data_IF_437153489760
#
_entry.id   IF_437153489760
#
_cell.length_a   1.000
_cell.length_b   1.000
_cell.length_c   1.000
_cell.angle_alpha   90.00
_cell.angle_beta   90.00
_cell.angle_gamma   90.00
#
_symmetry.space_group_name_H-M   'P 1'
#
loop_
_entity.id
_entity.type
_entity.pdbx_description
1 polymer ?
#
# COMPACT_ATOMS: atom_id res chain seq x y z
N UNK A 1 11.69 38.62 18.20
CA UNK A 1 11.32 37.87 17.12
C UNK A 1 11.43 36.06 16.96
N UNK A 2 10.37 35.26 17.93
CA UNK A 2 10.62 34.07 17.65
C UNK A 2 10.55 33.66 15.20
N UNK A 3 11.27 32.79 15.15
CA UNK A 3 11.47 32.11 13.88
C UNK A 3 10.00 31.17 13.70
N UNK A 4 9.07 31.61 13.38
CA UNK A 4 8.24 30.87 13.00
C UNK A 4 8.70 29.98 11.99
N UNK A 5 8.72 28.33 12.48
CA UNK A 5 8.91 27.60 11.19
C UNK A 5 8.21 27.48 10.05
N UNK A 6 8.52 28.13 9.04
CA UNK A 6 7.92 28.03 7.66
C UNK A 6 7.57 26.38 7.34
N UNK A 7 8.35 25.79 7.74
CA UNK A 7 8.44 23.93 7.40
C UNK A 7 7.11 23.21 8.19
N UNK A 8 6.95 23.93 9.65
CA UNK A 8 6.19 23.03 10.41
C UNK A 8 4.55 23.64 9.86
N UNK A 9 4.66 24.65 9.60
CA UNK A 9 3.44 25.56 8.59
C UNK A 9 2.81 25.10 8.07
N UNK A 10 4.22 24.53 6.74
CA UNK A 10 3.89 23.70 5.11
C UNK A 10 3.26 22.41 5.05
N UNK A 11 3.28 21.37 6.49
CA UNK A 11 3.19 20.51 6.83
C UNK A 11 1.63 19.98 7.37
N UNK A 12 1.18 21.33 8.23
CA UNK A 12 0.02 21.52 8.77
C UNK A 12 -0.83 21.72 7.60
N UNK A 13 -0.63 22.43 6.85
CA UNK A 13 -1.43 22.88 5.45
C UNK A 13 -1.90 21.55 4.27
N UNK A 14 -1.07 20.78 4.18
CA UNK A 14 -1.27 19.74 3.52
C UNK A 14 -2.15 18.25 4.17
N UNK A 15 -2.52 17.98 5.54
CA UNK A 15 -3.04 17.60 6.43
C UNK A 15 -4.54 18.28 6.44
N UNK A 16 -4.76 19.20 6.16
CA UNK A 16 -5.82 20.07 6.77
C UNK A 16 -6.61 19.97 5.19
N UNK A 17 -6.27 20.01 4.08
CA UNK A 17 -6.82 20.34 2.50
C UNK A 17 -7.30 19.19 2.46
N UNK A 18 -7.05 17.74 2.82
CA UNK A 18 -7.71 16.20 2.55
C UNK A 18 -9.25 15.93 3.36
N UNK A 19 -9.40 16.38 3.80
CA UNK A 19 -10.78 16.49 4.69
C UNK A 19 -12.44 16.75 3.97
N UNK A 20 -12.54 17.74 2.84
CA UNK A 20 -14.04 18.25 2.58
C UNK A 20 -14.20 17.92 0.74
N UNK A 21 -14.56 16.73 0.71
CA UNK A 21 -15.53 16.68 -0.40
C UNK A 21 -16.87 15.58 -0.23
N UNK A 22 -17.87 16.28 0.54
CA UNK A 22 -18.89 15.18 0.51
C UNK A 22 -19.70 15.83 -1.21
N UNK A 23 -19.81 15.27 -1.72
CA UNK A 23 -20.39 15.49 -3.44
C UNK A 23 -21.61 14.16 -3.44
N UNK A 24 -23.02 14.68 -2.93
CA UNK A 24 -23.81 14.07 -3.64
C UNK A 24 -24.19 14.42 -4.70
N UNK A 25 -23.88 13.07 -5.81
CA UNK A 25 -24.90 13.08 -7.69
C UNK A 25 -25.79 11.59 -7.76
N UNK A 26 -26.60 11.71 -7.64
CA UNK A 26 -27.64 10.64 -8.67
C UNK A 26 -27.55 11.19 -10.10
N UNK A 27 -27.12 10.17 -10.80
CA UNK A 27 -28.21 10.15 -11.96
C UNK A 27 -28.32 8.49 -12.43
N UNK A 28 -28.91 8.33 -13.13
CA UNK A 28 -29.66 6.92 -13.48
C UNK A 28 -29.54 7.74 -15.08
N UNK A 29 -28.77 6.42 -15.60
CA UNK A 29 -28.89 5.99 -16.90
C UNK A 29 -28.70 4.21 -17.34
N UNK A 30 -29.77 3.72 -18.21
CA UNK A 30 -29.79 2.69 -18.64
C UNK A 30 -29.06 2.36 -20.19
N UNK A 31 -27.95 1.56 -20.47
CA UNK A 31 -28.00 1.26 -21.50
C UNK A 31 -27.78 -0.40 -22.07
N UNK A 32 -28.77 -0.68 -22.45
CA UNK A 32 -28.78 -2.30 -23.88
C UNK A 32 -27.64 -2.14 -24.60
N UNK A 33 -26.70 -3.02 -24.60
CA UNK A 33 -25.60 -3.16 -25.53
C UNK A 33 -26.18 -5.12 -26.06
N UNK A 34 -26.35 -5.50 -27.07
CA UNK A 34 -26.63 -6.78 -27.74
C UNK A 34 -24.94 -7.06 -28.35
N UNK A 35 -23.80 -7.74 -28.00
CA UNK A 35 -22.87 -8.17 -29.34
C UNK A 35 -23.11 -9.92 -28.93
N UNK A 36 -23.01 -10.14 -30.23
CA UNK A 36 -22.90 -11.38 -30.82
C UNK A 36 -21.64 -11.43 -31.61
N UNK A 37 -20.99 -12.28 -30.72
CA UNK A 37 -19.61 -12.55 -31.13
C UNK A 37 -19.31 -13.78 -32.17
N UNK A 38 -19.24 -14.44 -33.30
CA UNK A 38 -18.90 -15.56 -33.60
C UNK A 38 -17.25 -16.32 -33.32
N UNK A 39 -16.98 -17.00 -32.87
CA UNK A 39 -15.54 -17.80 -32.97
C UNK A 39 -15.31 -18.78 -33.25
N UNK A 40 -14.64 -19.07 -34.33
CA UNK A 40 -14.30 -20.08 -35.11
C UNK A 40 -13.22 -20.20 -33.88
N UNK A 41 -12.88 -22.11 -33.52
CA UNK A 41 -11.56 -22.04 -32.85
C UNK A 41 -11.43 -22.79 -33.69
N UNK A 42 -9.64 -23.02 -34.60
CA UNK A 42 -9.07 -23.87 -34.85
C UNK A 42 -8.07 -24.66 -33.51
N UNK A 43 -8.63 -25.91 -33.13
CA UNK A 43 -7.66 -26.90 -32.13
C UNK A 43 -6.15 -27.16 -32.71
N UNK A 44 -5.86 -26.89 -32.36
CA UNK A 44 -3.96 -27.60 -32.43
C UNK A 44 -3.88 -28.13 -31.34
N UNK A 45 -4.00 -29.67 -31.77
CA UNK A 45 -3.91 -30.63 -30.48
C UNK A 45 -1.83 -30.87 -30.21
N UNK A 46 -1.31 -30.19 -29.83
CA UNK A 46 0.00 -30.47 -29.34
C UNK A 46 0.19 -31.55 -28.34
N UNK A 47 0.37 -32.63 -28.15
CA UNK A 47 0.29 -33.67 -27.34
C UNK A 47 1.92 -33.62 -26.99
N UNK A 48 1.87 -32.42 -25.11
CA UNK A 48 2.83 -32.56 -24.15
C UNK A 48 2.48 -33.53 -23.32
N UNK A 49 3.67 -34.84 -23.14
CA UNK A 49 3.57 -36.21 -22.65
C UNK A 49 3.90 -35.45 -20.97
N UNK A 50 2.90 -35.08 -19.81
CA UNK A 50 3.06 -34.37 -19.16
C UNK A 50 3.56 -35.57 -18.12
N UNK A 51 4.37 -35.55 -17.66
CA UNK A 51 4.87 -36.43 -16.75
C UNK A 51 4.28 -36.27 -14.82
N UNK A 52 3.43 -36.64 -14.77
CA UNK A 52 2.24 -36.61 -13.70
C UNK A 52 3.21 -37.70 -12.41
N UNK A 53 3.84 -36.41 -11.76
CA UNK A 53 4.14 -36.71 -10.39
C UNK A 53 3.54 -36.59 -9.78
N UNK A 54 2.68 -37.84 -9.27
CA UNK A 54 1.81 -37.90 -7.98
C UNK A 54 2.27 -37.83 -7.08
N UNK A 55 2.89 -36.65 -7.01
CA UNK A 55 3.08 -36.13 -5.36
C UNK A 55 1.25 -36.73 -4.20
N UNK A 56 1.42 -38.17 -3.94
CA UNK A 56 0.70 -38.22 -2.68
C UNK A 56 1.11 -37.38 -1.91
N UNK A 57 0.16 -35.88 -2.04
CA UNK A 57 -0.22 -34.95 -0.41
C UNK A 57 -0.99 -36.19 0.09
N UNK A 58 -0.26 -36.66 0.91
CA UNK A 58 -1.31 -37.03 2.24
C UNK A 58 -1.72 -35.84 3.15
N UNK A 59 -2.85 -35.60 2.74
CA UNK A 59 -3.45 -34.60 3.45
C UNK A 59 -3.88 -34.96 5.00
N UNK A 60 -2.66 -34.65 5.45
CA UNK A 60 -2.81 -35.04 7.07
C UNK A 60 -4.24 -33.54 7.29
N UNK A 61 -5.30 -34.18 7.68
CA UNK A 61 -6.01 -33.35 8.53
C UNK A 61 -5.78 -32.99 9.42
N UNK A 62 -5.01 -31.75 8.76
CA UNK A 62 -4.53 -30.71 9.98
C UNK A 62 -5.64 -30.15 10.68
N UNK A 63 -6.34 -30.89 11.68
CA UNK A 63 -7.58 -30.61 12.83
C UNK A 63 -6.82 -28.93 12.84
N UNK A 64 -7.02 -28.26 12.34
CA UNK A 64 -6.59 -26.83 13.14
C UNK A 64 -7.84 -26.69 14.21
N UNK A 65 -7.84 -26.86 15.65
CA UNK A 65 -8.57 -26.72 16.60
C UNK A 65 -9.31 -25.49 15.86
N UNK A 66 -10.55 -25.22 16.33
CA UNK A 66 -11.37 -24.55 15.47
C UNK A 66 -10.81 -22.61 15.82
N UNK A 67 -10.32 -22.58 16.82
CA UNK A 67 -9.40 -20.87 16.93
C UNK A 67 -8.32 -20.88 16.28
N UNK A 68 -7.70 -21.99 15.54
CA UNK A 68 -6.16 -21.72 15.25
C UNK A 68 -5.26 -21.48 16.51
N UNK A 69 -3.84 -21.13 15.82
CA UNK A 69 -2.56 -20.78 16.76
C UNK A 69 -3.40 -20.06 17.84
N UNK A 70 -2.36 -20.89 19.26
CA UNK A 70 -2.04 -19.98 20.21
C UNK A 70 -1.64 -18.99 20.14
N UNK A 71 -1.77 -17.96 21.70
CA UNK A 71 -0.87 -16.32 21.27
C UNK A 71 0.86 -16.72 21.65
N UNK A 72 0.86 -17.72 22.21
CA UNK A 72 2.32 -17.95 22.22
C UNK A 72 3.15 -18.23 20.82
N UNK A 73 2.70 -19.10 20.35
CA UNK A 73 2.64 -19.84 18.95
C UNK A 73 2.75 -18.65 18.26
N UNK A 74 2.03 -17.84 18.07
CA UNK A 74 1.80 -16.63 17.09
C UNK A 74 3.37 -15.73 17.78
N UNK A 75 3.75 -15.27 19.08
CA UNK A 75 4.74 -14.77 19.65
C UNK A 75 5.89 -15.16 19.09
N UNK A 76 5.97 -16.87 19.16
CA UNK A 76 7.09 -17.59 18.67
C UNK A 76 7.33 -17.39 17.36
N UNK A 77 6.23 -17.41 16.16
CA UNK A 77 6.30 -17.25 14.65
C UNK A 77 6.94 -15.71 14.60
N UNK A 78 6.21 -14.62 15.00
CA UNK A 78 6.93 -12.98 14.73
C UNK A 78 8.23 -13.07 15.31
N UNK A 79 8.67 -13.64 16.54
CA UNK A 79 9.84 -13.29 17.23
C UNK A 79 11.27 -13.92 15.90
N UNK A 80 10.66 -15.39 16.00
CA UNK A 80 11.46 -16.20 14.72
C UNK A 80 11.88 -15.02 13.20
N UNK A 81 10.77 -14.19 13.10
CA UNK A 81 10.78 -13.77 11.50
C UNK A 81 11.35 -12.72 12.18
N UNK A 82 11.25 -12.16 12.98
CA UNK A 82 12.23 -10.59 13.33
C UNK A 82 13.62 -10.78 13.66
N UNK A 83 13.78 -12.14 13.92
CA UNK A 83 15.27 -12.44 14.57
C UNK A 83 16.04 -13.25 12.79
N UNK A 84 14.97 -13.64 11.79
CA UNK A 84 15.39 -13.88 10.67
C UNK A 84 16.37 -12.75 10.13
N UNK A 85 17.67 -12.39 10.37
CA UNK A 85 18.43 -11.60 9.23
C UNK A 85 18.54 -11.62 8.14
N UNK A 86 18.46 -11.00 7.20
CA UNK A 86 18.70 -11.11 5.51
C UNK A 86 19.71 -11.61 5.55
N UNK A 87 19.87 -12.04 4.63
CA UNK A 87 21.03 -12.67 4.93
C UNK A 87 22.60 -12.09 4.04
N UNK A 88 22.39 -10.82 3.43
CA UNK A 88 22.83 -9.80 2.67
C UNK A 88 22.70 -8.23 2.69
N UNK A 89 21.66 -7.97 3.73
CA UNK A 89 21.95 -6.23 4.52
C UNK A 89 22.75 -6.09 5.37
N UNK A 90 23.55 -5.17 5.42
CA UNK A 90 24.03 -4.79 6.31
C UNK A 90 23.45 -4.81 7.71
N UNK A 91 23.35 -5.11 9.23
CA UNK A 91 23.32 -5.39 10.08
C UNK A 91 22.62 -3.60 10.93
N UNK A 92 21.58 -3.50 9.96
CA UNK A 92 21.09 -2.79 10.88
C UNK A 92 20.04 -2.76 11.80
N UNK A 93 20.82 -2.94 13.15
CA UNK A 93 20.04 -3.55 14.08
C UNK A 93 18.96 -2.26 14.35
N UNK A 94 17.71 -2.95 14.29
CA UNK A 94 16.68 -2.06 14.46
C UNK A 94 15.85 -2.64 15.77
N UNK A 95 15.71 -2.62 17.23
CA UNK A 95 15.46 -3.07 17.97
C UNK A 95 14.11 -3.01 19.14
N UNK A 96 13.42 -4.05 17.89
CA UNK A 96 11.86 -4.08 17.77
C UNK A 96 11.70 -5.52 18.98
N UNK A 97 11.80 -5.30 20.38
CA UNK A 97 11.25 -6.44 20.80
C UNK A 97 10.06 -5.85 21.32
N UNK A 98 9.52 -7.73 20.80
CA UNK A 98 8.16 -7.58 21.30
C UNK A 98 7.49 -8.09 22.46
N UNK A 99 6.91 -7.32 23.23
CA UNK A 99 6.77 -7.52 24.51
C UNK A 99 5.99 -8.40 24.75
N UNK A 100 4.38 -7.89 24.25
CA UNK A 100 3.47 -8.99 24.15
C UNK A 100 2.82 -9.30 23.06
N UNK A 101 2.07 -10.07 22.56
CA UNK A 101 1.52 -10.28 21.04
C UNK A 101 0.08 -10.99 21.80
N UNK A 102 -1.27 -10.08 22.07
CA UNK A 102 -2.54 -10.39 22.07
C UNK A 102 -3.54 -11.02 20.73
N UNK A 103 -4.15 -12.25 20.94
CA UNK A 103 -5.19 -12.39 19.69
C UNK A 103 -6.19 -11.31 20.38
N UNK A 104 -7.08 -10.70 19.17
CA UNK A 104 -7.82 -10.09 19.28
C UNK A 104 -9.31 -10.23 18.76
N UNK A 105 -9.31 -11.81 18.59
CA UNK A 105 -10.85 -11.87 17.52
C UNK A 105 -10.45 -13.52 16.56
N UNK A 106 -11.21 -14.37 16.28
CA UNK A 106 -10.96 -15.87 15.79
C UNK A 106 -10.37 -15.35 14.80
N UNK A 107 -9.13 -16.32 14.31
CA UNK A 107 -8.32 -16.66 12.95
C UNK A 107 -9.52 -17.05 12.18
N UNK A 108 -9.14 -16.52 10.82
CA UNK A 108 -9.88 -16.93 9.76
C UNK A 108 -9.31 -17.96 8.46
N UNK A 109 -9.48 -18.63 7.55
CA UNK A 109 -8.91 -19.13 6.51
C UNK A 109 -8.87 -18.24 5.55
N UNK A 110 -7.80 -18.08 4.95
CA UNK A 110 -7.58 -17.24 3.60
C UNK A 110 -8.18 -17.65 2.99
N UNK A 111 -9.24 -17.28 1.34
CA UNK A 111 -9.65 -17.51 0.58
C UNK A 111 -8.68 -17.81 -0.57
N UNK A 112 -7.90 -16.79 -1.02
CA UNK A 112 -6.56 -16.88 -1.57
C UNK A 112 -5.57 -17.67 -1.53
N UNK A 113 -5.75 -18.57 -0.19
CA UNK A 113 -4.77 -19.11 0.24
C UNK A 113 -4.92 -20.37 1.34
N UNK A 114 -5.47 -21.63 0.77
CA UNK A 114 -6.71 -22.12 1.76
C UNK A 114 -5.26 -22.84 2.93
N UNK A 115 -4.04 -22.53 2.71
CA UNK A 115 -2.87 -22.94 4.13
C UNK A 115 -2.80 -21.97 4.94
N UNK A 116 -2.98 -20.78 4.24
CA UNK A 116 -2.81 -19.69 5.43
C UNK A 116 -4.20 -18.90 5.76
N UNK A 117 -3.68 -18.65 7.16
CA UNK A 117 -4.65 -17.94 8.42
C UNK A 117 -4.37 -16.92 8.56
N UNK A 118 -5.61 -15.86 8.81
CA UNK A 118 -5.44 -14.76 9.17
C UNK A 118 -6.18 -14.57 10.13
N UNK A 119 -5.11 -13.96 11.47
CA UNK A 119 -5.11 -13.82 12.59
C UNK A 119 -5.05 -12.21 13.13
N UNK A 120 -6.31 -11.85 13.71
CA UNK A 120 -6.54 -10.12 14.02
C UNK A 120 -5.65 -10.10 15.78
N UNK A 121 -4.19 -9.31 15.99
CA UNK A 121 -3.38 -9.41 16.84
C UNK A 121 -3.09 -8.37 17.34
N UNK A 122 -2.95 -8.03 18.34
CA UNK A 122 -2.16 -6.54 18.98
C UNK A 122 -1.20 -7.10 19.74
N UNK A 123 -0.35 -6.00 19.07
CA UNK A 123 1.57 -6.11 19.51
C UNK A 123 1.95 -5.03 20.72
N UNK A 124 2.37 -5.14 21.68
CA UNK A 124 3.24 -4.05 22.13
C UNK A 124 4.45 -4.21 22.14
N UNK A 125 5.36 -3.44 22.03
CA UNK A 125 6.60 -3.10 21.51
C UNK A 125 7.65 -2.39 22.73
N UNK A 126 8.54 -3.21 23.05
CA UNK A 126 9.13 -2.14 24.21
C UNK A 126 10.41 -1.01 23.29
N UNK A 127 10.31 -0.42 23.45
CA UNK A 127 11.26 0.75 23.10
C UNK A 127 12.68 0.82 23.53
N UNK A 128 13.14 -0.55 24.69
CA UNK A 128 14.20 -0.24 25.40
C UNK A 128 15.51 0.19 25.38
N UNK A 129 15.83 0.85 24.20
CA UNK A 129 17.08 2.00 23.65
C UNK A 129 16.80 3.37 24.74
N UNK A 130 16.90 3.02 25.91
CA UNK A 130 18.12 3.79 26.82
C UNK A 130 18.98 4.30 25.99
N UNK A 131 19.23 5.54 25.37
CA UNK A 131 20.69 6.09 24.52
C UNK A 131 21.47 6.26 25.86
N UNK A 132 21.82 5.24 26.54
CA UNK A 132 23.20 5.50 27.06
C UNK A 132 24.22 6.16 26.20
N UNK A 133 23.72 7.42 25.42
CA UNK A 133 24.77 8.06 24.76
C UNK A 133 26.08 8.70 25.35
N UNK A 134 27.05 7.70 26.17
CA UNK A 134 28.50 8.08 26.48
C UNK A 134 29.47 8.44 25.29
N UNK A 135 28.64 8.56 23.52
CA UNK A 135 29.70 8.98 22.66
C UNK A 135 30.00 10.64 22.65
N UNK A 136 30.73 10.82 23.03
CA UNK A 136 31.21 12.04 23.08
C UNK A 136 30.76 13.18 21.79
N UNK A 137 30.37 14.03 22.10
CA UNK A 137 29.50 15.43 21.36
C UNK A 137 30.48 15.66 20.26
N UNK A 138 30.00 14.90 18.91
CA UNK A 138 30.52 15.63 17.67
C UNK A 138 29.01 16.60 17.22
N UNK A 139 29.31 18.03 17.08
CA UNK A 139 28.41 19.21 17.05
C UNK A 139 27.10 19.11 15.78
N UNK A 140 26.19 18.14 16.32
CA UNK A 140 24.67 18.48 15.64
C UNK A 140 23.89 19.02 16.88
N UNK A 141 24.02 20.37 17.06
CA UNK A 141 23.14 20.64 18.56
C UNK A 141 22.12 21.25 17.28
N UNK A 142 20.63 20.33 16.71
CA UNK A 142 19.47 20.69 16.88
C UNK A 142 18.14 20.33 16.88
N UNK A 143 17.70 19.47 17.80
CA UNK A 143 16.54 18.83 17.91
C UNK A 143 16.39 18.17 19.14
N UNK A 144 16.26 18.34 20.64
CA UNK A 144 16.11 18.41 21.78
C UNK A 144 14.92 18.47 22.35
N UNK A 145 13.73 17.34 21.53
CA UNK A 145 12.57 17.52 22.23
C UNK A 145 12.53 16.03 22.61
N UNK A 146 12.73 16.10 24.13
CA UNK A 146 12.72 14.64 25.35
C UNK A 146 11.18 14.10 25.27
N UNK A 147 11.04 13.45 24.56
CA UNK A 147 9.65 12.35 23.95
C UNK A 147 9.59 11.61 24.29
N UNK A 148 9.11 10.96 25.60
CA UNK A 148 9.33 10.19 26.62
C UNK A 148 8.04 9.35 26.45
N UNK A 149 8.25 8.76 24.74
CA UNK A 149 7.42 7.46 24.42
C UNK A 149 7.11 5.96 25.21
N UNK A 150 7.03 5.55 26.24
CA UNK A 150 7.28 4.97 27.34
C UNK A 150 6.55 3.30 26.45
N UNK A 151 5.81 3.62 25.82
CA UNK A 151 5.25 2.00 25.30
C UNK A 151 4.41 2.56 23.72
N UNK A 152 4.71 1.50 22.78
CA UNK A 152 4.05 1.94 21.49
C UNK A 152 2.89 0.44 21.48
N UNK A 153 1.62 0.60 21.33
CA UNK A 153 1.13 -0.35 20.84
C UNK A 153 0.47 -0.42 19.52
N UNK A 154 0.63 -1.39 18.90
CA UNK A 154 0.49 -1.05 18.08
C UNK A 154 -0.39 -2.47 17.14
N UNK A 155 -1.55 -2.27 16.99
CA UNK A 155 -2.77 -2.98 16.62
C UNK A 155 -2.86 -3.14 14.70
N UNK A 156 -2.21 -3.99 14.56
CA UNK A 156 -2.06 -5.53 13.36
C UNK A 156 -2.85 -6.42 13.08
N UNK A 157 -3.45 -6.70 11.64
CA UNK A 157 -4.09 -7.93 10.91
C UNK A 157 -2.94 -8.61 10.41
N UNK A 158 -2.46 -9.57 10.77
CA UNK A 158 -1.67 -10.80 9.90
C UNK A 158 -1.65 -11.87 9.34
N UNK A 159 -1.08 -12.39 8.06
CA UNK A 159 -1.40 -13.64 8.15
C UNK A 159 -0.38 -14.61 8.97
N UNK A 160 -0.50 -15.63 8.96
CA UNK A 160 0.52 -16.53 9.82
C UNK A 160 -0.35 -18.20 9.42
N UNK A 161 0.65 -18.86 8.74
CA UNK A 161 0.50 -20.25 8.34
C UNK A 161 1.21 -21.02 8.55
N UNK A 162 1.07 -22.35 8.49
CA UNK A 162 1.86 -22.96 8.98
C UNK A 162 2.50 -23.88 8.06
N UNK A 163 3.91 -24.07 7.77
CA UNK A 163 5.03 -24.78 6.71
C UNK A 163 6.01 -25.66 7.90
N UNK A 164 5.58 -27.20 7.66
CA UNK A 164 6.52 -28.35 8.00
C UNK A 164 5.82 -28.18 9.62
N UNK A 165 4.74 -28.07 9.98
CA UNK A 165 4.70 -27.66 11.39
C UNK A 165 4.85 -26.98 12.38
N UNK A 166 5.64 -25.78 11.54
CA UNK A 166 5.52 -24.27 12.51
C UNK A 166 4.85 -23.41 12.06
N UNK A 167 4.34 -22.63 12.82
CA UNK A 167 3.84 -21.42 12.20
C UNK A 167 5.14 -20.02 12.05
N UNK A 168 4.40 -19.80 10.65
CA UNK A 168 5.35 -18.74 10.12
C UNK A 168 4.41 -17.65 10.17
N UNK A 169 5.15 -16.34 9.91
CA UNK A 169 4.50 -14.87 10.38
C UNK A 169 5.08 -14.02 9.02
N UNK A 170 3.89 -13.53 8.19
CA UNK A 170 4.09 -12.60 7.35
C UNK A 170 5.55 -11.92 6.77
N UNK A 171 5.75 -12.05 6.17
CA UNK A 171 7.31 -11.19 5.36
C UNK A 171 7.23 -10.07 5.14
N UNK A 172 6.23 -9.73 5.03
CA UNK A 172 5.91 -8.26 4.98
C UNK A 172 5.96 -7.38 6.68
N UNK A 173 5.74 -8.35 7.67
CA UNK A 173 5.54 -7.73 8.99
C UNK A 173 6.78 -6.45 9.72
N UNK A 174 7.74 -7.04 9.40
CA UNK A 174 8.60 -5.65 9.58
C UNK A 174 8.65 -4.82 8.71
N UNK A 175 8.59 -4.64 7.55
CA UNK A 175 8.36 -3.20 6.71
C UNK A 175 6.92 -2.73 7.60
N UNK A 176 6.03 -3.35 7.62
CA UNK A 176 4.80 -2.89 8.58
C UNK A 176 5.15 -2.40 9.98
N UNK A 177 5.48 -2.78 10.55
CA UNK A 177 6.10 -2.34 11.99
C UNK A 177 7.15 -1.49 11.73
N UNK A 178 8.24 -1.04 10.53
CA UNK A 178 8.63 -0.31 10.60
C UNK A 178 8.03 1.08 9.99
N UNK A 179 7.13 0.62 8.89
CA UNK A 179 6.32 2.02 8.34
C UNK A 179 4.90 2.76 9.62
N UNK A 180 4.98 1.63 10.41
CA UNK A 180 4.07 2.49 11.50
C UNK A 180 4.89 2.76 12.80
N UNK A 181 5.89 2.33 13.19
CA UNK A 181 6.64 2.95 13.71
C UNK A 181 7.01 4.68 13.40
N UNK A 182 7.29 4.53 12.21
CA UNK A 182 7.69 5.53 11.77
C UNK A 182 6.38 6.83 11.71
N UNK A 183 5.54 6.50 11.33
CA UNK A 183 4.24 7.09 11.58
C UNK A 183 3.36 7.66 12.81
N UNK A 184 4.09 6.48 14.01
CA UNK A 184 3.26 6.97 15.44
C UNK A 184 4.36 7.55 16.19
N UNK A 185 5.74 7.81 15.39
CA UNK A 185 6.54 8.81 15.89
C UNK A 185 6.26 10.26 15.18
N UNK A 186 5.88 10.43 14.03
CA UNK A 186 4.85 11.95 13.37
C UNK A 186 3.49 12.04 13.99
N UNK A 187 3.25 11.25 15.21
CA UNK A 187 1.84 11.37 16.10
C UNK A 187 0.62 10.94 15.30
N UNK A 188 0.37 10.25 13.98
CA UNK A 188 -0.11 9.63 13.32
C UNK A 188 -0.98 8.13 13.83
N UNK A 189 -2.01 7.97 13.82
CA UNK A 189 -2.70 6.95 14.42
C UNK A 189 -2.91 5.58 13.52
N UNK A 190 -2.32 4.68 12.96
CA UNK A 190 -2.43 4.08 11.65
C UNK A 190 -3.46 3.04 12.43
N UNK A 191 -5.24 3.30 11.85
CA UNK A 191 -5.75 1.92 12.13
C UNK A 191 -5.97 1.57 10.99
N UNK A 192 -5.44 0.23 10.70
CA UNK A 192 -6.20 -0.44 9.71
C UNK A 192 -7.61 -0.69 9.54
N UNK A 193 -8.10 -0.24 8.33
CA UNK A 193 -10.22 -0.48 8.22
C UNK A 193 -9.95 -2.20 8.73
N UNK A 194 -11.03 -2.51 8.83
CA UNK A 194 -11.30 -3.55 8.88
C UNK A 194 -11.83 -4.11 7.91
N UNK A 195 -11.25 -4.79 6.81
CA UNK A 195 -11.60 -5.79 5.35
C UNK A 195 -13.75 -5.83 5.58
N UNK A 196 -14.07 -5.31 5.41
CA UNK A 196 -15.42 -5.75 5.39
C UNK A 196 -15.36 -6.68 3.82
N UNK A 197 -15.89 -8.28 3.94
CA UNK A 197 -15.68 -8.65 3.02
C UNK A 197 -16.70 -8.60 1.90
N UNK A 198 -16.51 -7.93 1.11
CA UNK A 198 -16.89 -7.91 -0.39
C UNK A 198 -17.96 -9.03 -1.04
N UNK A 199 -19.44 -9.54 -0.69
CA UNK A 199 -20.16 -9.98 -1.89
C UNK A 199 -20.43 -9.81 -3.21
N UNK A 200 -19.32 -9.32 -3.89
CA UNK A 200 -19.79 -9.15 -4.82
C UNK A 200 -18.72 -9.77 -5.84
N UNK A 201 -19.69 -10.44 -7.26
CA UNK A 201 -18.80 -11.03 -8.24
C UNK A 201 -18.97 -10.15 -9.25
N UNK A 202 -17.38 -9.87 -9.31
CA UNK A 202 -16.85 -8.79 -10.44
C UNK A 202 -16.45 -9.60 -11.57
N UNK A 203 -16.84 -9.85 -12.49
CA UNK A 203 -16.68 -10.26 -14.20
C UNK A 203 -16.28 -9.28 -14.30
N UNK A 204 -14.41 -9.09 -14.10
CA UNK A 204 -13.90 -8.10 -15.21
C UNK A 204 -12.92 -9.33 -16.14
N UNK A 205 -13.78 -8.88 -17.19
CA UNK A 205 -13.41 -9.40 -18.47
C UNK A 205 -11.44 -9.03 -18.89
N UNK A 206 -10.99 -10.18 -18.15
CA UNK A 206 -9.88 -10.44 -19.12
C UNK A 206 -8.15 -9.23 -19.31
N UNK A 207 -8.79 -7.43 -19.16
CA UNK A 207 -8.56 -6.56 -19.74
C UNK A 207 -7.72 -5.38 -18.78
N UNK A 208 -8.67 -5.64 -17.59
CA UNK A 208 -8.47 -3.98 -16.56
C UNK A 208 -8.78 -2.97 -17.31
N UNK A 209 -8.29 -1.46 -16.90
CA UNK A 209 -8.22 -0.71 -18.09
C UNK A 209 -7.15 -0.37 -19.25
N UNK A 210 -7.43 0.09 -20.15
CA UNK A 210 -6.31 0.33 -21.52
C UNK A 210 -5.18 1.68 -20.90
N UNK A 211 -4.10 1.55 -21.49
CA UNK A 211 -3.30 2.56 -21.03
C UNK A 211 -4.36 3.91 -21.13
N UNK A 212 -4.89 4.35 -22.32
CA UNK A 212 -5.02 5.61 -22.78
C UNK A 212 -6.55 5.97 -21.36
N UNK A 213 -7.37 4.74 -20.68
CA UNK A 213 -8.44 4.96 -19.60
C UNK A 213 -7.45 5.32 -18.41
N UNK A 214 -6.35 4.50 -18.03
CA UNK A 214 -5.41 5.10 -17.37
C UNK A 214 -5.33 6.66 -17.41
N UNK A 215 -4.59 6.84 -18.61
CA UNK A 215 -4.27 8.33 -18.79
C UNK A 215 -5.16 9.33 -18.45
N UNK A 216 -6.32 9.04 -19.29
CA UNK A 216 -7.73 10.12 -18.79
C UNK A 216 -7.88 10.61 -17.12
N UNK A 217 -8.12 9.10 -16.87
CA UNK A 217 -8.26 9.05 -15.49
C UNK A 217 -7.40 9.49 -14.48
N UNK A 218 -6.28 9.57 -14.57
CA UNK A 218 -5.07 10.48 -14.31
C UNK A 218 -5.18 12.18 -14.41
N UNK A 219 -5.22 12.56 -15.99
CA UNK A 219 -5.24 13.73 -15.87
C UNK A 219 -6.83 14.39 -15.45
N UNK A 220 -7.63 13.54 -15.80
CA UNK A 220 -8.93 14.53 -14.73
C UNK A 220 -8.52 14.97 -12.95
N UNK A 221 -7.44 14.62 -12.54
CA UNK A 221 -6.92 14.92 -11.34
C UNK A 221 -6.05 16.01 -11.08
N UNK A 222 -5.51 16.59 -12.69
CA UNK A 222 -4.79 17.59 -12.81
C UNK A 222 -5.72 18.61 -13.19
N UNK A 223 -7.12 18.44 -14.02
CA UNK A 223 -7.90 19.12 -14.96
C UNK A 223 -8.71 19.49 -13.29
N UNK A 224 -9.58 19.07 -12.74
CA UNK A 224 -10.50 19.28 -11.68
C UNK A 224 -9.97 20.37 -10.37
N UNK A 225 -8.21 20.44 -10.21
CA UNK A 225 -7.63 21.47 -9.52
C UNK A 225 -7.66 23.05 -10.16
N UNK A 226 -7.77 22.87 -11.30
CA UNK A 226 -7.16 24.59 -11.56
C UNK A 226 -8.61 25.42 -11.18
N UNK A 227 -10.40 24.66 -10.88
CA UNK A 227 -11.25 25.56 -10.75
C UNK A 227 -11.29 27.05 -9.62
N UNK A 228 -10.10 26.48 -8.94
CA UNK A 228 -9.79 27.67 -7.53
C UNK A 228 -9.74 28.55 -7.89
N UNK A 229 -9.21 29.29 -8.65
CA UNK A 229 -9.60 30.64 -8.78
C UNK A 229 -7.74 31.31 -8.50
N UNK A 230 -7.18 30.55 -7.83
CA UNK A 230 -5.51 31.07 -7.75
C UNK A 230 -4.77 30.72 -8.52
N UNK A 231 -3.97 32.05 -8.80
CA UNK A 231 -3.09 32.56 -9.65
C UNK A 231 -1.98 32.23 -10.08
N UNK A 232 -1.53 31.30 -9.00
CA UNK A 232 0.09 30.72 -9.04
C UNK A 232 -0.03 29.79 -10.53
N UNK A 233 -0.34 29.73 -11.54
CA UNK A 233 0.21 28.41 -12.62
C UNK A 233 1.80 27.64 -12.35
N UNK A 234 1.83 27.42 -12.04
CA UNK A 234 2.56 26.16 -11.22
C UNK A 234 2.34 24.88 -12.68
N UNK A 235 2.84 25.08 -13.58
CA UNK A 235 2.07 24.04 -15.10
C UNK A 235 2.96 22.85 -14.61
N UNK A 236 2.45 22.15 -13.44
CA UNK A 236 2.31 20.43 -13.66
C UNK A 236 1.84 19.78 -15.14
N UNK A 237 1.94 19.02 -15.78
CA UNK A 237 1.54 18.78 -16.81
C UNK A 237 1.53 17.05 -17.24
N UNK A 238 1.28 16.29 -17.12
CA UNK A 238 0.94 14.95 -17.51
C UNK A 238 1.40 14.50 -19.06
N UNK A 239 2.80 13.69 -19.26
CA UNK A 239 3.03 13.95 -20.53
C UNK A 239 2.32 12.52 -21.29
N UNK A 240 3.08 11.13 -20.63
CA UNK A 240 2.70 10.01 -21.16
C UNK A 240 2.01 9.01 -19.80
N UNK A 241 1.58 7.62 -19.58
CA UNK A 241 0.97 6.84 -18.88
C UNK A 241 1.28 5.54 -19.58
N UNK A 242 2.29 4.86 -19.32
CA UNK A 242 2.58 3.79 -20.09
C UNK A 242 2.02 2.14 -18.96
N UNK A 243 1.25 1.02 -19.16
CA UNK A 243 0.62 0.15 -18.54
C UNK A 243 1.44 -0.71 -18.59
N UNK A 244 2.75 -1.17 -17.85
CA UNK A 244 3.62 -2.11 -17.60
C UNK A 244 3.37 -3.50 -17.28
N UNK A 245 2.16 -3.74 -17.02
CA UNK A 245 1.81 -4.95 -16.13
C UNK A 245 0.02 -5.42 -16.41
N UNK A 246 0.13 -6.39 -15.68
CA UNK A 246 -1.51 -6.81 -15.75
C UNK A 246 -2.15 -5.95 -14.31
N UNK A 247 -3.38 -5.53 -14.04
CA UNK A 247 -3.84 -4.30 -12.72
C UNK A 247 -4.80 -5.62 -12.23
N UNK A 248 -3.94 -5.59 -10.72
CA UNK A 248 -4.63 -6.81 -9.91
C UNK A 248 -5.64 -5.80 -9.21
N UNK A 249 -6.72 -6.78 -8.65
CA UNK A 249 -7.74 -6.24 -7.54
C UNK A 249 -7.01 -5.67 -6.60
N UNK A 250 -7.78 -4.58 -5.60
CA UNK A 250 -7.25 -4.75 -4.04
C UNK A 250 -8.12 -5.59 -3.66
N UNK A 251 -7.01 -6.16 -2.26
CA UNK A 251 -7.63 -7.05 -2.06
C UNK A 251 -9.08 -6.55 -0.62
N UNK A 252 -8.65 -5.40 -0.09
CA UNK A 252 -9.77 -4.70 0.57
C UNK A 252 -10.79 -3.98 -0.07
N UNK A 253 -10.70 -3.53 -0.90
CA UNK A 253 -11.64 -3.03 -2.37
C UNK A 253 -11.97 -3.64 -3.77
N UNK A 254 -12.51 -4.68 -3.89
CA UNK A 254 -12.35 -5.63 -5.75
C UNK A 254 -13.23 -4.59 -6.56
N UNK A 255 -13.59 -3.24 -6.29
CA UNK A 255 -14.45 -2.28 -7.17
C UNK A 255 -13.08 -1.56 -8.03
N UNK A 256 -11.96 -1.35 -6.76
CA UNK A 256 -10.67 -0.86 -7.24
C UNK A 256 -9.55 -1.84 -7.98
N UNK A 257 -8.80 -1.47 -8.72
CA UNK A 257 -7.47 -2.35 -9.35
C UNK A 257 -6.12 -1.46 -9.04
N UNK A 258 -5.15 -2.34 -8.69
CA UNK A 258 -3.98 -1.57 -8.38
C UNK A 258 -3.17 -2.03 -9.77
N UNK A 259 -3.37 -0.85 -10.53
CA UNK A 259 -2.38 -1.36 -11.91
C UNK A 259 -1.00 -0.55 -11.80
N UNK A 260 -0.02 -1.22 -12.65
CA UNK A 260 1.27 -0.97 -12.21
C UNK A 260 1.66 -0.27 -13.92
N UNK A 261 2.71 0.81 -13.62
CA UNK A 261 2.52 1.97 -14.80
C UNK A 261 3.66 2.82 -14.61
N UNK A 262 4.61 3.03 -15.57
CA UNK A 262 5.23 4.07 -15.84
C UNK A 262 4.59 5.20 -16.15
N UNK A 263 4.53 6.36 -15.61
CA UNK A 263 4.16 7.85 -15.53
C UNK A 263 5.43 8.84 -16.00
N UNK A 264 5.34 9.21 -17.48
CA UNK A 264 5.78 10.80 -17.42
C UNK A 264 5.07 12.22 -16.88
N UNK A 265 5.55 12.89 -16.20
CA UNK A 265 5.29 13.88 -15.55
C UNK A 265 5.91 15.03 -15.81
N UNK A 266 6.06 16.25 -16.22
CA UNK A 266 6.72 17.34 -16.62
C UNK A 266 5.74 18.51 -15.20
N UNK A 267 7.20 19.59 -15.46
CA UNK A 267 6.82 20.79 -14.29
C UNK A 267 7.65 21.32 -15.67
N UNK A 268 6.71 23.21 -15.50
CA UNK A 268 7.22 24.07 -16.76
C UNK A 268 7.19 25.29 -15.44
N UNK A 269 8.25 25.89 -15.21
CA UNK A 269 8.51 26.87 -13.65
C UNK A 269 8.06 28.35 -14.13
N UNK A 270 7.49 28.37 -15.62
CA UNK A 270 7.27 29.58 -16.18
C UNK A 270 7.36 29.81 -17.56
N UNK A 271 6.43 30.86 -18.54
CA UNK A 271 6.16 30.65 -20.02
C UNK A 271 7.48 30.66 -20.80
N UNK A 272 8.55 30.60 -20.32
CA UNK A 272 10.03 30.24 -21.53
C UNK A 272 11.14 29.53 -20.52
N UNK A 273 10.30 28.64 -19.65
CA UNK A 273 10.90 27.51 -19.10
C UNK A 273 11.25 26.36 -20.23
N UNK A 274 12.51 26.07 -20.12
CA UNK A 274 11.76 24.17 -20.67
C UNK A 274 11.53 23.44 -19.79
N UNK A 275 10.39 22.70 -20.23
CA UNK A 275 9.80 21.50 -19.55
C UNK A 275 10.63 20.83 -19.27
N UNK A 276 10.90 20.32 -17.63
CA UNK A 276 11.58 18.91 -17.01
C UNK A 276 10.64 18.01 -17.03
N UNK A 277 10.88 16.68 -17.59
CA UNK A 277 10.27 15.79 -17.58
C UNK A 277 10.53 14.74 -16.58
N UNK A 278 10.43 13.98 -16.26
CA UNK A 278 10.56 12.84 -15.07
C UNK A 278 9.49 11.51 -15.49
N UNK A 279 10.14 10.20 -15.16
CA UNK A 279 9.31 9.16 -15.34
C UNK A 279 9.63 8.30 -14.38
N UNK A 280 8.33 8.07 -13.95
CA UNK A 280 8.66 6.88 -12.34
C UNK A 280 7.72 5.74 -12.68
N UNK A 281 8.25 4.77 -11.85
CA UNK A 281 7.20 3.83 -11.75
C UNK A 281 6.28 4.12 -10.53
N UNK A 282 5.33 3.58 -10.81
CA UNK A 282 4.09 3.52 -9.74
C UNK A 282 3.13 2.46 -9.63
N UNK A 283 2.12 1.80 -8.85
CA UNK A 283 1.44 0.93 -8.36
C UNK A 283 -0.04 2.59 -8.43
N UNK A 284 -0.66 2.52 -9.34
CA UNK A 284 -1.62 3.49 -9.00
C UNK A 284 -3.28 2.76 -9.08
N UNK A 285 -3.91 2.74 -8.02
CA UNK A 285 -5.30 2.57 -7.89
C UNK A 285 -6.60 3.30 -8.45
N UNK A 286 -7.41 2.45 -9.48
CA UNK A 286 -8.18 2.87 -9.83
C UNK A 286 -9.84 2.29 -10.00
N UNK A 287 -10.31 2.76 -10.21
CA UNK A 287 -12.04 2.10 -10.30
C UNK A 287 -12.67 2.63 -11.21
N UNK A 288 -14.26 1.97 -11.57
CA UNK A 288 -14.75 2.67 -12.00
C UNK A 288 -16.04 3.19 -11.44
N UNK A 289 -16.41 4.22 -11.68
CA UNK A 289 -17.30 5.06 -11.68
C UNK A 289 -18.73 5.49 -12.48
N UNK A 290 -19.75 5.37 -12.32
CA UNK A 290 -20.47 6.04 -13.50
C UNK A 290 -20.54 5.68 -15.11
N UNK A 291 -19.52 4.44 -15.15
CA UNK A 291 -19.35 4.05 -16.17
C UNK A 291 -17.60 4.90 -16.42
N UNK A 292 -16.84 5.36 -15.71
CA UNK A 292 -15.96 6.30 -16.07
C UNK A 292 -14.54 5.89 -15.34
N UNK A 293 -13.51 6.09 -15.80
CA UNK A 293 -12.43 5.61 -14.64
C UNK A 293 -12.03 6.47 -13.99
N UNK A 294 -11.94 6.13 -12.70
CA UNK A 294 -11.71 7.33 -11.96
C UNK A 294 -10.13 7.19 -10.69
N UNK A 295 -9.15 7.52 -10.90
CA UNK A 295 -8.04 7.43 -9.82
C UNK A 295 -8.26 7.73 -8.79
N UNK A 296 -7.46 7.06 -7.94
CA UNK A 296 -6.97 7.35 -6.65
C UNK A 296 -6.83 8.81 -6.48
N UNK A 297 -6.78 10.09 -5.52
CA UNK A 297 -6.34 11.78 -5.21
C UNK A 297 -5.22 11.27 -4.94
N UNK A 298 -4.52 10.31 -4.24
CA UNK A 298 -3.64 10.32 -3.09
C UNK A 298 -2.17 10.18 -4.80
N UNK A 299 -2.93 9.71 -5.75
CA UNK A 299 -1.89 9.60 -7.01
C UNK A 299 -1.05 10.54 -7.29
N UNK A 300 -2.23 11.92 -7.11
CA UNK A 300 -1.44 13.37 -8.04
C UNK A 300 -0.71 13.70 -6.67
N UNK A 301 -1.10 13.61 -5.72
CA UNK A 301 0.27 13.98 -4.35
C UNK A 301 1.45 13.65 -4.51
N UNK A 302 1.22 12.12 -4.73
CA UNK A 302 2.71 11.13 -4.70
C UNK A 302 3.49 11.98 -6.27
N UNK A 303 2.75 12.11 -7.33
CA UNK A 303 3.68 12.39 -8.50
C UNK A 303 3.91 14.05 -8.28
N UNK A 304 3.22 14.53 -7.69
CA UNK A 304 3.80 15.72 -7.46
C UNK A 304 4.78 16.09 -6.56
N UNK A 305 5.30 15.08 -5.62
CA UNK A 305 5.99 14.74 -4.22
C UNK A 305 7.06 14.14 -5.12
N UNK A 306 7.50 13.22 -6.25
CA UNK A 306 8.45 12.56 -6.56
C UNK A 306 9.25 13.74 -7.45
N UNK A 307 8.48 14.56 -8.20
CA UNK A 307 8.75 15.98 -9.19
C UNK A 307 9.88 16.65 -8.32
N UNK A 308 9.19 17.13 -6.80
CA UNK A 308 9.46 18.21 -6.25
C UNK A 308 10.92 17.41 -5.76
N UNK A 309 11.17 16.48 -4.92
CA UNK A 309 12.54 15.62 -4.46
C UNK A 309 13.36 15.54 -5.77
N UNK A 310 12.72 15.90 -7.18
CA UNK A 310 13.35 15.65 -8.29
C UNK A 310 14.19 16.78 -8.54
N UNK A 311 13.68 17.88 -8.16
CA UNK A 311 14.08 18.93 -8.80
C UNK A 311 15.22 19.50 -7.58
N UNK A 312 14.92 18.83 -6.63
CA UNK A 312 16.03 19.59 -5.66
C UNK A 312 17.37 18.97 -5.94
N UNK A 313 17.52 17.63 -6.42
CA UNK A 313 18.72 17.34 -7.07
C UNK A 313 19.92 17.62 -8.10
N UNK A 314 19.11 18.43 -8.60
CA UNK A 314 19.97 19.18 -10.06
C UNK A 314 20.25 20.57 -9.87
#
# INVERSE_FOLDING_TARGET
MESINLFGLFLLCIVLIGCDNTNTNTNTNTNTNTNTNTNTNTNTNTNTNTNTNTNTNTNTNIHFADDGPSESQIYDAIQARLSESEPNKPIQEGPFSVESVKKVGNCKLSKDEPTKMRCPVEMTFNNDRGLNSGSKQGSFKRFNSTFNFKEQIVSLKMYIWQENGNWVADDQLRSRIQADTLLSKAGVRVRYAEDVEPNISTHFDDGGPSESQIYNAIQDLYDKTESDGETEKEAFFLESVKKIGNCTPVATEPTKMNCPVDVTAGWQGGANSIPQKYTFNQYISIWQENGNWVADSRVKSRIQLVMLFSIRKG
#
